data_IF_978393813572
#
_entry.id   IF_978393813572
#
_cell.length_a   1.000
_cell.length_b   1.000
_cell.length_c   1.000
_cell.angle_alpha   90.00
_cell.angle_beta   90.00
_cell.angle_gamma   90.00
#
_symmetry.space_group_name_H-M   'P 1'
#
loop_
_entity.id
_entity.type
_entity.pdbx_description
1 polymer ?
#
# COMPACT_ATOMS: atom_id res chain seq x y z
N UNK A 1 19.18 6.97 -2.75
CA UNK A 1 18.90 7.63 -1.79
C UNK A 1 17.46 7.56 -2.26
N UNK A 2 15.82 8.29 -1.52
CA UNK A 2 15.11 7.99 -1.15
C UNK A 2 14.31 8.67 -2.93
N UNK A 3 14.94 9.33 -3.47
CA UNK A 3 14.32 10.06 -5.16
C UNK A 3 14.32 8.60 -6.04
N UNK A 4 15.67 8.40 -5.73
CA UNK A 4 16.03 6.78 -6.72
C UNK A 4 15.14 5.68 -6.64
N UNK A 5 14.79 5.41 -5.48
CA UNK A 5 13.97 4.35 -4.99
C UNK A 5 12.22 4.76 -5.79
N UNK A 6 12.01 6.27 -5.62
CA UNK A 6 10.87 6.34 -5.87
C UNK A 6 10.99 6.20 -7.58
N UNK A 7 11.89 6.59 -8.67
CA UNK A 7 12.22 6.20 -9.92
C UNK A 7 11.75 5.14 -9.99
N UNK A 8 12.68 4.11 -9.93
CA UNK A 8 12.41 2.82 -9.88
C UNK A 8 11.09 2.25 -9.39
N UNK A 9 10.62 2.48 -8.29
CA UNK A 9 8.87 1.74 -8.57
C UNK A 9 8.18 2.62 -9.68
N UNK A 10 8.38 3.88 -9.73
CA UNK A 10 7.36 4.40 -11.07
C UNK A 10 7.64 3.91 -12.32
N UNK A 11 8.96 3.76 -12.58
CA UNK A 11 9.04 2.93 -13.87
C UNK A 11 9.04 1.39 -13.80
N UNK A 12 9.29 0.55 -13.09
CA UNK A 12 9.17 -0.99 -12.84
C UNK A 12 7.60 -1.46 -12.88
N UNK A 13 6.73 -0.42 -11.90
CA UNK A 13 5.34 -0.26 -11.95
C UNK A 13 4.11 0.27 -12.86
N UNK A 14 4.98 1.09 -13.99
CA UNK A 14 4.26 1.04 -15.35
C UNK A 14 4.23 0.08 -16.27
N UNK A 15 3.12 0.03 -16.98
CA UNK A 15 2.85 -0.44 -18.13
C UNK A 15 3.81 -0.95 -19.00
N UNK A 16 4.92 -0.28 -19.20
CA UNK A 16 6.29 0.07 -20.61
C UNK A 16 7.06 -0.63 -19.83
N UNK A 17 6.85 -1.21 -18.52
CA UNK A 17 8.19 -1.92 -18.16
C UNK A 17 7.95 -3.17 -18.73
N UNK A 18 6.78 -3.98 -18.92
CA UNK A 18 6.40 -5.27 -19.67
C UNK A 18 6.10 -4.65 -21.32
N UNK A 19 6.74 -3.94 -22.05
CA UNK A 19 6.17 -3.32 -23.17
C UNK A 19 4.77 -3.12 -23.43
N UNK A 20 3.74 -2.70 -22.52
CA UNK A 20 2.80 -2.68 -22.69
C UNK A 20 2.56 -0.84 -22.87
N UNK A 21 1.74 -0.38 -23.74
CA UNK A 21 1.50 1.09 -23.69
C UNK A 21 1.53 1.76 -22.36
N UNK A 22 1.54 2.86 -21.92
CA UNK A 22 1.56 4.10 -21.24
C UNK A 22 2.58 5.35 -21.90
N UNK A 23 1.45 6.27 -21.50
CA UNK A 23 1.55 7.97 -22.17
C UNK A 23 3.07 8.14 -20.53
N UNK A 24 4.28 8.77 -21.21
CA UNK A 24 5.38 9.34 -19.88
C UNK A 24 6.01 7.95 -19.63
N UNK A 25 6.04 7.49 -20.29
CA UNK A 25 7.36 6.26 -20.23
C UNK A 25 8.94 6.62 -20.78
N UNK A 26 8.51 7.68 -21.94
CA UNK A 26 9.95 7.78 -22.73
C UNK A 26 10.30 8.92 -22.76
N UNK A 27 9.67 9.94 -22.65
CA UNK A 27 10.20 11.21 -22.35
C UNK A 27 10.75 11.83 -21.01
N UNK A 28 10.63 11.01 -19.91
CA UNK A 28 11.16 11.61 -18.30
C UNK A 28 10.28 13.20 -17.72
N UNK A 29 9.91 13.62 -18.64
CA UNK A 29 8.86 14.57 -18.29
C UNK A 29 7.44 14.65 -17.69
N UNK A 30 7.08 13.36 -18.32
CA UNK A 30 5.65 13.09 -17.40
C UNK A 30 5.96 11.63 -17.16
N UNK A 31 4.82 11.42 -15.68
CA UNK A 31 5.09 10.19 -15.28
C UNK A 31 3.33 9.21 -15.62
N UNK A 32 3.66 8.20 -16.03
CA UNK A 32 2.82 7.71 -16.38
C UNK A 32 1.85 7.21 -15.48
N UNK A 33 0.29 7.47 -16.04
CA UNK A 33 -1.08 8.00 -14.92
C UNK A 33 -1.22 6.15 -14.02
N UNK A 34 -1.19 5.09 -14.79
CA UNK A 34 -1.35 3.76 -14.57
C UNK A 34 0.62 3.69 -13.30
N UNK A 35 0.75 4.30 -13.61
CA UNK A 35 2.39 3.68 -12.58
C UNK A 35 1.92 4.14 -11.25
N UNK A 36 2.80 3.50 -9.98
CA UNK A 36 1.95 3.50 -8.42
C UNK A 36 3.11 3.90 -7.79
N UNK A 37 2.77 4.31 -7.26
CA UNK A 37 3.40 5.48 -6.11
C UNK A 37 3.86 4.22 -5.22
N UNK A 38 5.49 4.49 -4.29
CA UNK A 38 5.83 3.80 -3.15
C UNK A 38 4.72 3.93 -2.24
N UNK A 39 4.08 5.28 -1.60
CA UNK A 39 3.36 5.16 -1.11
C UNK A 39 2.21 4.33 -1.03
N UNK A 40 1.38 4.15 -2.50
CA UNK A 40 0.40 3.03 -2.66
C UNK A 40 0.72 1.90 -2.40
N UNK A 41 2.00 1.47 -2.85
CA UNK A 41 2.58 0.03 -2.36
C UNK A 41 2.49 0.28 -0.60
N UNK A 42 2.96 1.03 -0.06
CA UNK A 42 3.08 0.64 1.61
C UNK A 42 2.13 0.31 2.39
N UNK A 43 0.89 1.20 1.61
CA UNK A 43 -0.26 1.37 1.73
C UNK A 43 -1.08 -0.03 1.64
N UNK A 44 -1.01 -0.38 0.52
CA UNK A 44 -1.78 -1.81 0.00
C UNK A 44 -0.97 -3.05 1.41
N UNK A 45 0.17 -2.74 1.74
CA UNK A 45 0.95 -4.10 2.34
C UNK A 45 0.45 -3.66 3.49
N UNK A 46 0.31 -2.26 4.07
CA UNK A 46 0.51 -2.68 5.23
C UNK A 46 -1.67 -3.34 5.58
N UNK A 47 -2.13 -2.42 4.38
CA UNK A 47 -4.04 -2.73 4.83
C UNK A 47 -4.06 -4.50 4.43
N UNK A 48 -3.54 -5.12 3.85
CA UNK A 48 -3.47 -6.38 3.88
C UNK A 48 -3.44 -7.37 4.97
N UNK A 49 -2.15 -6.85 5.35
CA UNK A 49 -1.45 -7.25 6.83
C UNK A 49 -2.67 -7.12 7.63
N UNK A 50 -3.11 -6.18 7.75
CA UNK A 50 -4.41 -6.01 8.88
C UNK A 50 -5.50 -6.43 8.27
N UNK A 51 -5.80 -6.85 7.43
CA UNK A 51 -7.20 -7.63 6.95
C UNK A 51 -7.07 -9.52 7.02
N UNK A 52 -5.71 -9.75 6.88
CA UNK A 52 -5.26 -10.69 7.83
C UNK A 52 -4.91 -10.98 8.96
N UNK A 53 -6.24 -10.55 9.33
CA UNK A 53 -5.88 -10.01 11.30
C UNK A 53 -4.18 -10.49 11.93
N UNK A 54 -3.47 -10.15 11.44
CA UNK A 54 -2.30 -9.79 11.59
C UNK A 54 -2.00 -8.05 12.66
N UNK A 55 -1.86 -8.73 14.06
CA UNK A 55 -1.97 -7.54 15.30
C UNK A 55 -1.00 -6.60 14.87
N UNK A 56 -1.65 -5.10 15.00
CA UNK A 56 -1.61 -3.78 14.51
C UNK A 56 0.34 -3.55 15.13
N UNK A 57 0.10 -3.76 16.68
CA UNK A 57 1.05 -3.46 16.99
C UNK A 57 2.21 -4.23 16.59
N UNK A 58 2.00 -5.60 15.57
CA UNK A 58 3.18 -6.37 14.85
C UNK A 58 3.40 -5.72 13.32
N UNK A 59 2.58 -5.23 12.67
CA UNK A 59 2.55 -4.37 11.77
C UNK A 59 3.05 -3.50 11.96
N UNK A 60 3.04 -2.24 12.98
CA UNK A 60 3.54 -0.80 13.46
C UNK A 60 5.11 -1.25 13.80
N UNK A 61 5.68 -2.25 14.29
CA UNK A 61 6.67 -2.37 14.59
C UNK A 61 7.15 -2.83 12.60
N UNK A 62 7.06 -3.80 12.14
CA UNK A 62 6.97 -4.39 11.13
C UNK A 62 7.85 -3.29 10.25
N UNK A 63 6.90 -2.49 9.63
CA UNK A 63 6.52 -0.90 9.19
C UNK A 63 7.18 -0.17 9.46
N UNK A 64 7.54 -0.22 10.93
CA UNK A 64 8.14 1.28 11.15
C UNK A 64 7.34 2.71 11.06
N UNK A 65 5.82 2.23 11.82
CA UNK A 65 4.91 3.30 11.65
C UNK A 65 4.16 3.54 12.74
N UNK A 66 4.19 4.47 13.20
CA UNK A 66 3.06 4.24 14.55
C UNK A 66 1.70 4.17 14.14
N UNK A 67 0.99 3.53 15.16
CA UNK A 67 -0.38 3.18 15.40
C UNK A 67 -1.50 4.09 14.96
N UNK A 68 -0.95 5.72 15.76
CA UNK A 68 -1.77 6.75 14.99
C UNK A 68 -1.64 6.97 13.65
N UNK A 69 -0.74 7.02 12.81
CA UNK A 69 0.14 6.81 11.72
C UNK A 69 -0.48 6.39 10.65
N UNK A 70 -0.78 4.79 11.15
CA UNK A 70 -1.18 3.83 10.21
C UNK A 70 -2.40 4.19 10.30
N UNK A 71 -3.32 4.22 11.20
CA UNK A 71 -4.77 4.72 11.18
C UNK A 71 -4.91 5.65 10.35
N UNK A 72 -4.27 7.21 10.30
CA UNK A 72 -4.98 7.95 9.32
C UNK A 72 -4.69 8.07 7.79
N UNK A 73 -3.10 7.00 7.61
CA UNK A 73 -2.65 7.27 5.96
C UNK A 73 -2.30 6.04 5.45
N UNK A 74 -2.63 4.61 6.06
CA UNK A 74 -2.14 3.62 5.53
C UNK A 74 -3.59 2.33 5.61
N UNK A 75 -4.06 2.47 7.03
CA UNK A 75 -5.42 1.72 6.44
C UNK A 75 -6.12 1.92 5.86
N UNK A 76 -6.36 1.20 4.92
CA UNK A 76 -7.26 1.28 4.28
C UNK A 76 -8.41 0.23 4.00
N UNK A 77 -8.90 -0.53 5.52
CA UNK A 77 -9.93 -1.62 5.62
C UNK A 77 -10.83 -0.65 5.78
N UNK A 78 -12.22 -0.97 4.95
CA UNK A 78 -13.65 0.03 5.28
C UNK A 78 -13.75 -0.57 6.76
N UNK A 79 -14.89 0.38 7.52
CA UNK A 79 -15.59 0.01 8.58
C UNK A 79 -16.36 -1.41 8.77
N UNK A 80 -17.02 -1.58 7.94
CA UNK A 80 -17.45 -2.80 7.35
C UNK A 80 -16.60 -3.80 7.84
N UNK A 81 -14.85 -4.15 6.93
CA UNK A 81 -14.61 -5.34 6.72
C UNK A 81 -14.01 -4.85 8.34
N UNK A 82 -13.35 -3.88 9.26
CA UNK A 82 -13.32 -3.82 10.60
C UNK A 82 -14.48 -4.84 11.62
N UNK A 83 -15.36 -4.30 11.48
CA UNK A 83 -16.65 -4.86 11.88
C UNK A 83 -16.80 -6.27 11.86
N UNK A 84 -16.89 -6.91 10.37
CA UNK A 84 -16.38 -8.32 10.69
C UNK A 84 -15.40 -9.29 11.13
N UNK A 85 -14.39 -8.69 10.76
CA UNK A 85 -13.42 -8.99 11.54
C UNK A 85 -13.21 -9.32 13.28
N UNK A 86 -13.99 -8.31 13.86
CA UNK A 86 -14.18 -7.81 15.31
C UNK A 86 -15.07 -9.36 15.25
N UNK A 87 -16.13 -9.27 14.79
CA UNK A 87 -17.62 -10.20 14.56
C UNK A 87 -17.07 -11.66 14.85
N UNK A 88 -16.19 -12.11 14.12
CA UNK A 88 -15.15 -13.01 13.78
C UNK A 88 -14.29 -13.64 14.49
N UNK A 89 -13.96 -12.79 16.03
CA UNK A 89 -13.53 -12.97 17.48
C UNK A 89 -14.11 -13.61 18.34
N UNK A 90 -15.90 -12.76 18.20
CA UNK A 90 -16.81 -12.76 19.08
C UNK A 90 -17.88 -14.08 19.18
N UNK A 91 -17.55 -14.86 17.94
CA UNK A 91 -19.35 -15.51 17.21
C UNK A 91 -18.65 -17.03 17.91
N UNK A 92 -17.50 -17.40 18.95
CA UNK A 92 -17.32 -18.53 19.49
C UNK A 92 -17.64 -18.23 21.05
N UNK A 93 -17.58 -17.16 21.60
CA UNK A 93 -17.90 -16.37 22.94
C UNK A 93 -19.31 -16.51 23.33
#
# INVERSE_FOLDING_TARGET
>A
SRAAIRRHVYRITAPCFRDEPCDGCEDGEKKCDEAVSPHAIRRGSITHYLTEDVPPEVVTDRMNVSRKVLDQHYDKRTEEVKVEQRRSFLDNI
#
